data_IF_280348978233
#
_entry.id   IF_280348978233
#
_cell.length_a   1.000
_cell.length_b   1.000
_cell.length_c   1.000
_cell.angle_alpha   90.00
_cell.angle_beta   90.00
_cell.angle_gamma   90.00
#
_symmetry.space_group_name_H-M   'P 1'
#
loop_
_entity.id
_entity.type
_entity.pdbx_description
1 polymer ?
#
# COMPACT_ATOMS: atom_id res chain seq x y z
N UNK A 1 -11.26 25.39 13.97
CA UNK A 1 -9.78 25.91 13.09
C UNK A 1 -9.51 24.39 12.88
N UNK A 2 -8.86 23.78 11.95
CA UNK A 2 -8.51 22.57 11.58
C UNK A 2 -7.05 22.55 12.46
N UNK A 3 -6.70 21.66 12.90
CA UNK A 3 -5.43 21.22 13.64
C UNK A 3 -4.20 20.92 12.36
N UNK A 4 -3.30 21.52 12.64
CA UNK A 4 -1.94 21.13 11.62
C UNK A 4 -1.31 19.69 12.06
N UNK A 5 -1.05 18.87 11.27
CA UNK A 5 -0.14 17.48 10.59
C UNK A 5 1.26 17.69 11.12
N UNK A 6 1.63 18.98 10.79
CA UNK A 6 3.11 19.61 11.08
C UNK A 6 3.77 18.80 12.04
N UNK A 7 5.20 18.40 12.01
CA UNK A 7 5.98 17.97 13.21
C UNK A 7 5.09 16.40 14.04
N UNK A 8 4.29 15.90 13.66
CA UNK A 8 3.29 15.52 14.37
C UNK A 8 4.03 13.56 13.84
N UNK A 9 3.75 12.52 14.60
CA UNK A 9 3.78 11.16 14.19
C UNK A 9 2.69 11.14 12.85
N UNK A 10 2.04 11.73 12.85
CA UNK A 10 0.71 11.29 11.95
C UNK A 10 1.47 12.01 10.60
N UNK A 11 2.05 13.08 10.18
CA UNK A 11 2.63 13.60 9.04
C UNK A 11 3.06 12.21 8.76
N UNK A 12 4.37 12.14 9.51
CA UNK A 12 5.16 10.80 9.07
C UNK A 12 4.52 9.56 8.48
N UNK A 13 3.65 9.14 9.61
CA UNK A 13 2.94 7.94 8.68
C UNK A 13 2.23 8.05 7.70
N UNK A 14 1.56 9.36 7.37
CA UNK A 14 0.85 9.89 6.09
C UNK A 14 2.04 9.24 4.84
N UNK A 15 3.74 10.02 5.29
CA UNK A 15 4.11 9.92 4.01
C UNK A 15 5.07 8.61 3.84
N UNK A 16 5.05 8.14 4.95
CA UNK A 16 5.44 6.07 4.58
C UNK A 16 4.37 5.67 4.43
N UNK A 17 2.96 5.93 4.57
CA UNK A 17 1.97 5.18 3.32
C UNK A 17 1.98 5.93 2.05
N UNK A 18 2.36 6.92 1.70
CA UNK A 18 2.21 7.50 0.67
C UNK A 18 3.32 6.74 -0.22
N UNK A 19 4.38 6.33 0.39
CA UNK A 19 5.70 5.90 -0.21
C UNK A 19 5.27 4.25 -0.06
N UNK A 20 4.90 3.62 0.87
CA UNK A 20 4.67 2.37 0.49
C UNK A 20 3.74 2.05 -0.58
N UNK A 21 2.13 2.59 -1.07
CA UNK A 21 1.63 2.58 -1.74
C UNK A 21 2.23 3.48 -2.82
N UNK A 22 2.97 3.67 -3.37
CA UNK A 22 3.84 3.89 -4.32
C UNK A 22 4.47 3.33 -5.00
N UNK A 23 5.34 2.85 -4.09
CA UNK A 23 6.34 2.00 -4.60
C UNK A 23 5.59 0.30 -4.82
N UNK A 24 4.86 0.41 -3.88
CA UNK A 24 3.48 -1.20 -4.64
C UNK A 24 3.09 -0.92 -5.88
N UNK A 25 2.80 0.24 -6.41
CA UNK A 25 2.31 0.59 -7.51
C UNK A 25 3.24 0.63 -8.96
N UNK A 26 4.53 0.81 -8.26
CA UNK A 26 5.60 -0.04 -9.52
C UNK A 26 5.95 -1.29 -9.27
N UNK A 27 5.58 -2.12 -8.71
CA UNK A 27 6.02 -3.62 -8.33
C UNK A 27 4.85 -3.98 -8.69
N UNK A 28 3.55 -3.42 -8.55
CA UNK A 28 2.77 -4.12 -9.05
C UNK A 28 2.49 -4.14 -10.60
N UNK A 29 3.04 -3.13 -10.99
CA UNK A 29 2.99 -2.99 -12.94
C UNK A 29 4.38 -3.61 -12.89
N UNK A 30 5.53 -3.56 -12.44
CA UNK A 30 6.32 -4.83 -13.27
C UNK A 30 5.87 -6.36 -13.33
N UNK A 31 5.57 -6.61 -11.91
CA UNK A 31 4.46 -7.88 -12.26
C UNK A 31 3.44 -8.16 -12.61
N UNK A 32 2.38 -7.20 -13.27
CA UNK A 32 1.49 -7.51 -14.16
C UNK A 32 2.56 -7.52 -15.35
N UNK A 33 3.60 -7.26 -15.99
CA UNK A 33 4.35 -7.36 -17.24
C UNK A 33 4.88 -8.75 -17.20
N UNK A 34 5.69 -9.33 -16.20
CA UNK A 34 6.11 -10.63 -16.15
C UNK A 34 4.80 -11.65 -16.61
N UNK A 35 3.80 -11.60 -15.40
CA UNK A 35 2.55 -12.61 -15.64
C UNK A 35 1.98 -12.19 -17.09
N UNK A 36 2.08 -11.51 -18.28
CA UNK A 36 1.88 -11.15 -19.16
C UNK A 36 2.69 -12.19 -20.06
N UNK A 37 4.01 -11.77 -20.08
CA UNK A 37 5.05 -12.66 -20.87
C UNK A 37 4.93 -13.90 -20.35
N UNK A 38 5.02 -14.71 -19.23
CA UNK A 38 4.31 -15.73 -18.79
C UNK A 38 3.37 -16.67 -19.25
N UNK A 39 2.41 -15.98 -19.83
CA UNK A 39 1.02 -16.26 -20.69
C UNK A 39 -0.03 -16.34 -19.45
N UNK A 40 0.06 -15.34 -18.48
CA UNK A 40 -0.99 -15.66 -17.38
C UNK A 40 -2.06 -13.88 -17.58
N UNK A 41 -2.74 -14.17 -18.20
CA UNK A 41 -3.16 -13.06 -18.93
C UNK A 41 -4.50 -12.19 -17.97
N UNK A 42 -5.04 -13.33 -17.12
CA UNK A 42 -5.94 -13.08 -16.06
C UNK A 42 -5.23 -11.83 -14.73
N UNK A 43 -3.70 -12.99 -14.32
CA UNK A 43 -3.08 -12.20 -13.10
C UNK A 43 -2.53 -11.11 -13.85
N UNK A 44 -2.20 -10.83 -14.71
CA UNK A 44 -1.55 -9.56 -15.41
C UNK A 44 -2.43 -8.29 -15.29
N UNK A 45 -3.69 -8.41 -15.45
CA UNK A 45 -5.05 -7.80 -15.54
C UNK A 45 -4.78 -6.84 -14.40
N UNK A 46 -4.77 -8.57 -13.34
CA UNK A 46 -5.40 -8.33 -11.70
C UNK A 46 -3.91 -7.33 -11.22
N UNK A 47 -3.22 -7.40 -11.64
CA UNK A 47 -2.05 -6.81 -11.29
C UNK A 47 -1.65 -5.08 -11.95
N UNK A 48 -2.24 -5.02 -12.88
CA UNK A 48 -2.31 -3.59 -13.29
C UNK A 48 -3.38 -2.80 -12.91
N UNK A 49 -4.28 -3.63 -12.42
CA UNK A 49 -6.03 -3.10 -11.92
C UNK A 49 -5.32 -2.78 -10.26
N UNK A 50 -4.82 -3.69 -9.57
CA UNK A 50 -4.22 -3.30 -8.32
C UNK A 50 -3.15 -2.12 -7.99
N UNK A 51 -2.36 -1.87 -9.25
CA UNK A 51 -1.12 -0.59 -9.20
C UNK A 51 -2.24 0.65 -9.40
N UNK A 52 -3.08 0.40 -10.32
CA UNK A 52 -4.13 1.85 -10.33
C UNK A 52 -4.36 2.14 -8.59
N UNK A 53 -5.11 0.68 -8.18
CA UNK A 53 -5.57 0.98 -6.65
C UNK A 53 -4.91 1.85 -5.72
N UNK A 54 -3.50 1.29 -5.77
CA UNK A 54 -2.61 1.35 -5.23
C UNK A 54 -1.97 3.16 -5.73
N UNK A 55 -1.82 3.47 -6.84
CA UNK A 55 -2.12 4.91 -7.62
C UNK A 55 -2.61 5.98 -6.29
N UNK A 56 -3.79 5.05 -6.24
CA UNK A 56 -5.01 6.03 -5.53
C UNK A 56 -5.23 6.11 -4.21
N UNK A 57 -4.60 5.60 -3.39
CA UNK A 57 -4.66 5.32 -2.44
C UNK A 57 -3.82 6.24 -2.17
N UNK A 58 -2.31 5.96 -2.25
CA UNK A 58 -0.93 7.59 -2.25
C UNK A 58 -1.61 9.03 -2.73
N UNK A 59 -2.41 9.04 -3.70
CA UNK A 59 -2.92 10.33 -3.44
C UNK A 59 -3.71 10.90 -2.35
N UNK A 60 -4.64 9.45 -2.02
CA UNK A 60 -5.52 10.08 -0.92
C UNK A 60 -4.57 9.97 0.25
N UNK A 61 -3.50 9.55 0.76
CA UNK A 61 -2.72 10.35 1.89
C UNK A 61 -1.79 11.39 1.20
N UNK A 62 -1.45 11.64 0.00
CA UNK A 62 -0.86 12.57 -0.05
C UNK A 62 -1.65 13.98 0.08
N UNK A 63 -2.79 13.90 -0.40
CA UNK A 63 -3.80 14.99 -0.26
C UNK A 63 -3.78 15.72 1.02
N UNK A 64 -3.69 15.01 2.63
CA UNK A 64 -3.62 15.22 3.76
C UNK A 64 -1.97 15.97 4.20
N UNK A 65 -1.46 16.01 3.60
CA UNK A 65 0.32 16.32 3.53
C UNK A 65 0.15 17.86 3.37
N UNK A 66 0.69 18.45 4.04
CA UNK A 66 0.69 20.29 4.26
C UNK A 66 2.17 20.37 3.28
N UNK A 67 3.20 19.77 3.32
CA UNK A 67 4.13 20.08 2.20
C UNK A 67 5.16 20.15 2.84
N UNK A 68 6.53 21.17 2.14
CA UNK A 68 7.41 20.87 2.62
C UNK A 68 8.08 19.58 2.67
N UNK A 69 9.52 19.34 3.17
CA UNK A 69 10.48 18.02 2.95
C UNK A 69 10.40 17.25 4.47
N UNK A 70 9.87 16.05 4.41
CA UNK A 70 9.67 15.32 5.72
C UNK A 70 10.82 14.10 5.73
N UNK A 71 11.57 13.82 6.78
CA UNK A 71 12.36 12.80 6.35
C UNK A 71 11.73 11.68 7.16
N UNK A 72 11.49 10.37 7.11
CA UNK A 72 11.09 9.08 7.43
C UNK A 72 11.85 8.29 7.05
N UNK A 73 11.93 7.35 8.49
CA UNK A 73 12.64 5.84 8.42
C UNK A 73 11.61 4.65 7.97
N UNK A 74 11.70 4.18 7.07
CA UNK A 74 10.86 3.28 7.09
C UNK A 74 11.17 1.82 6.17
N UNK A 75 10.74 0.51 6.25
CA UNK A 75 11.44 -0.84 5.52
C UNK A 75 10.65 -0.74 4.22
N UNK A 76 10.81 -1.32 2.88
CA UNK A 76 10.18 -1.66 2.22
C UNK A 76 10.71 -2.67 1.19
N UNK A 77 9.57 -3.59 0.53
CA UNK A 77 10.63 -4.87 -0.44
C UNK A 77 11.43 -4.10 -1.22
N UNK A 78 12.39 -4.71 -1.08
CA UNK A 78 14.16 -4.20 -1.93
C UNK A 78 14.06 -5.52 -3.01
N UNK A 79 13.22 -5.54 -4.21
CA UNK A 79 13.17 -7.10 -4.71
C UNK A 79 12.43 -7.64 -4.45
N UNK A 80 12.39 -8.98 -5.45
CA UNK A 80 12.75 -8.85 -6.66
C UNK A 80 11.78 -9.14 -7.74
N UNK A 81 11.99 -8.89 -9.16
CA UNK A 81 11.05 -9.57 -9.72
C UNK A 81 10.85 -11.17 -10.17
N UNK A 82 10.50 -11.89 -9.88
CA UNK A 82 11.12 -13.47 -10.04
C UNK A 82 9.94 -13.89 -10.83
N UNK A 83 9.33 -14.76 -11.08
CA UNK A 83 8.19 -15.78 -11.32
C UNK A 83 7.19 -14.69 -11.07
N UNK A 84 6.08 -15.37 -11.97
CA UNK A 84 4.11 -15.18 -11.54
C UNK A 84 4.16 -15.57 -10.08
N UNK A 85 4.46 -16.68 -9.70
CA UNK A 85 3.99 -17.26 -8.23
C UNK A 85 4.84 -16.57 -7.34
N UNK A 86 6.29 -16.73 -7.67
CA UNK A 86 7.21 -15.63 -6.75
C UNK A 86 6.35 -14.02 -6.83
N UNK A 87 5.98 -13.59 -7.32
CA UNK A 87 5.46 -11.98 -7.53
C UNK A 87 4.24 -12.44 -6.68
N UNK A 88 3.47 -13.23 -6.98
CA UNK A 88 1.99 -13.18 -6.26
C UNK A 88 2.24 -13.70 -4.27
N UNK A 89 3.16 -14.35 -4.53
CA UNK A 89 3.76 -14.60 -3.09
C UNK A 89 3.91 -13.32 -2.12
N UNK A 90 4.97 -12.69 -3.27
CA UNK A 90 5.75 -11.30 -2.25
C UNK A 90 4.39 -10.52 -2.22
N UNK A 91 3.86 -10.28 -3.09
CA UNK A 91 2.66 -9.13 -3.06
C UNK A 91 1.99 -9.44 -2.33
N UNK A 92 1.35 -10.57 -2.21
CA UNK A 92 0.55 -11.01 -0.60
C UNK A 92 0.93 -10.44 0.52
N UNK A 93 2.44 -10.88 0.67
CA UNK A 93 3.25 -10.81 1.76
C UNK A 93 2.97 -9.28 2.34
N UNK A 94 3.48 -8.63 1.77
CA UNK A 94 3.42 -6.89 1.54
C UNK A 94 2.11 -6.32 1.90
N UNK A 95 1.04 -6.73 1.67
CA UNK A 95 -0.14 -6.31 1.63
C UNK A 95 -0.41 -6.86 3.00
N UNK A 96 -0.36 -8.02 3.65
CA UNK A 96 -0.39 -8.79 5.05
C UNK A 96 0.31 -7.71 5.84
N UNK A 97 1.33 -7.65 5.69
CA UNK A 97 1.99 -6.50 6.49
C UNK A 97 1.47 -5.49 7.06
N UNK A 98 0.80 -5.02 5.66
CA UNK A 98 0.26 -3.56 5.81
C UNK A 98 -0.86 -3.50 6.64
N UNK A 99 -1.70 -4.35 6.88
CA UNK A 99 -3.38 -4.69 7.21
C UNK A 99 -3.42 -4.88 8.11
N UNK A 100 -2.61 -5.74 8.68
CA UNK A 100 -2.55 -6.45 9.85
C UNK A 100 -1.27 -5.68 10.68
N UNK A 101 -0.30 -5.01 10.59
CA UNK A 101 0.69 -4.21 11.19
C UNK A 101 0.79 -2.79 11.28
N UNK A 102 0.99 -2.48 10.04
CA UNK A 102 1.16 -0.98 10.13
C UNK A 102 0.18 0.05 9.82
N UNK A 103 -1.11 -0.46 9.02
CA UNK A 103 -2.00 0.65 9.10
C UNK A 103 -2.96 0.85 10.22
N UNK A 104 -3.23 -0.32 10.76
CA UNK A 104 -4.24 -0.12 12.45
C UNK A 104 -3.17 0.04 13.03
N UNK A 105 -1.79 0.32 13.22
CA UNK A 105 -1.06 1.50 14.38
C UNK A 105 -1.34 2.83 13.70
N UNK A 106 -0.94 3.00 12.42
CA UNK A 106 -1.25 4.23 11.90
C UNK A 106 -2.52 5.05 12.21
N UNK A 107 -3.63 4.57 12.16
CA UNK A 107 -4.89 4.55 12.16
C UNK A 107 -4.57 5.02 13.41
N UNK A 108 -4.35 4.07 15.11
CA UNK A 108 -4.68 4.14 16.19
C UNK A 108 -3.63 5.65 16.33
N UNK A 109 -2.60 6.01 15.97
CA UNK A 109 -1.98 7.03 16.54
C UNK A 109 -2.32 8.68 15.70
N UNK A 110 -3.31 8.21 14.33
CA UNK A 110 -3.75 9.18 14.07
C UNK A 110 -5.15 10.10 15.21
N UNK A 111 -5.97 8.70 15.58
CA UNK A 111 -6.71 9.35 16.22
C UNK A 111 -6.21 9.90 17.72
N UNK A 112 -5.08 8.98 18.45
CA UNK A 112 -4.19 9.52 19.88
C UNK A 112 -3.92 11.32 19.83
N UNK A 113 -3.64 11.43 18.35
CA UNK A 113 -2.70 12.65 17.96
C UNK A 113 -4.29 13.92 17.40
N UNK A 114 -5.10 13.47 17.59
CA UNK A 114 -6.71 14.06 17.27
C UNK A 114 -7.36 14.39 15.67
N UNK A 115 -6.58 13.61 14.88
CA UNK A 115 -6.75 13.38 13.48
C UNK A 115 -8.07 12.56 13.02
N UNK A 116 -9.05 12.55 13.51
CA UNK A 116 -9.88 11.32 13.31
C UNK A 116 -10.67 11.11 12.09
N UNK A 117 -10.17 11.88 10.96
CA UNK A 117 -11.10 11.79 9.71
C UNK A 117 -9.62 10.61 9.18
N UNK A 118 -8.50 11.65 9.22
CA UNK A 118 -6.94 10.46 9.27
C UNK A 118 -7.11 9.23 9.43
N UNK A 119 -7.84 9.01 10.79
CA UNK A 119 -7.62 7.69 11.64
C UNK A 119 -8.68 6.78 10.34
N UNK A 120 -9.98 7.20 10.44
CA UNK A 120 -10.58 6.40 9.30
C UNK A 120 -10.16 5.93 8.08
N UNK A 121 -9.17 7.21 7.62
CA UNK A 121 -8.69 6.84 5.85
C UNK A 121 -7.80 5.78 6.34
N UNK A 122 -7.27 5.31 7.23
CA UNK A 122 -6.01 4.60 7.49
C UNK A 122 -6.90 3.07 7.44
N UNK A 123 -8.25 2.96 8.86
CA UNK A 123 -9.11 1.98 8.69
C UNK A 123 -9.73 1.80 7.20
N UNK A 124 -10.45 2.31 5.93
CA UNK A 124 -10.69 1.75 4.95
C UNK A 124 -9.90 1.32 4.32
N UNK A 125 -8.64 2.25 4.09
CA UNK A 125 -7.40 1.37 3.04
C UNK A 125 -7.45 0.06 3.99
N UNK A 126 -6.78 -0.28 5.44
CA UNK A 126 -6.83 -1.38 5.91
C UNK A 126 -7.34 -2.65 5.14
N UNK A 127 -8.68 -2.60 5.32
CA UNK A 127 -9.80 -3.10 4.43
C UNK A 127 -9.53 -3.70 2.76
N UNK A 128 -9.09 -3.08 2.48
CA UNK A 128 -9.07 -2.81 0.90
C UNK A 128 -7.34 -3.40 0.69
N UNK A 129 -6.58 -3.07 1.44
CA UNK A 129 -5.42 -4.39 1.71
C UNK A 129 -5.77 -5.60 2.28
N UNK A 130 -6.71 -5.97 3.02
CA UNK A 130 -6.87 -7.49 3.45
C UNK A 130 -7.33 -7.55 2.44
N UNK A 131 -8.44 -7.45 1.27
CA UNK A 131 -8.81 -7.78 -0.14
C UNK A 131 -7.79 -8.22 -1.31
N UNK A 132 -6.65 -7.50 -1.26
CA UNK A 132 -5.93 -7.63 -2.43
C UNK A 132 -5.21 -8.66 -1.82
N UNK A 133 -4.64 -9.06 -0.52
CA UNK A 133 -3.98 -10.20 -0.11
C UNK A 133 -4.51 -11.12 -0.56
N UNK A 134 -6.01 -11.21 0.19
CA UNK A 134 -6.80 -12.51 -0.48
C UNK A 134 -6.85 -13.03 -1.89
N UNK A 135 -7.16 -12.08 -2.80
CA UNK A 135 -7.04 -12.04 -3.99
C UNK A 135 -5.38 -12.89 -4.80
N UNK A 136 -4.83 -11.99 -4.27
CA UNK A 136 -3.28 -12.91 -4.49
C UNK A 136 -3.26 -13.73 -4.20
N UNK A 137 -3.46 -14.22 -2.60
CA UNK A 137 -3.35 -16.08 -2.75
C UNK A 137 -4.17 -16.62 -3.36
N UNK A 138 -5.32 -16.27 -3.59
CA UNK A 138 -6.47 -17.05 -4.33
C UNK A 138 -5.77 -17.14 -5.58
N UNK A 139 -5.23 -16.00 -6.32
CA UNK A 139 -4.52 -16.87 -7.36
C UNK A 139 -3.44 -17.44 -7.53
N UNK A 140 -2.86 -17.35 -6.58
CA UNK A 140 -1.22 -18.39 -5.93
C UNK A 140 -1.51 -19.54 -5.96
N UNK A 141 -2.51 -20.15 -5.51
CA UNK A 141 -3.14 -21.28 -5.36
C UNK A 141 -3.90 -21.94 -6.76
N UNK A 142 -3.64 -21.07 -7.70
CA UNK A 142 -4.98 -21.48 -9.11
C UNK A 142 -3.89 -21.17 -10.15
N UNK A 143 -2.78 -20.54 -9.77
CA UNK A 143 -2.29 -20.70 -11.15
C UNK A 143 -1.58 -21.83 -11.62
#
# INVERSE_FOLDING_TARGET
>A
MEKSIKGTRTEQNLLKAFAGESQAKNRYTFFAKTAKKEGYEQISALFAETALNEEEHAKMYFKWLEGGAVEITATYPAGIIGTTAENLKSAAMAENEEWTSLYPEFSRIAMEEGFPQISVLFKLITKIEESHEARFLKLLKNH
#
